data_IF_200721496107
#
_entry.id   IF_200721496107
#
_cell.length_a   1.000
_cell.length_b   1.000
_cell.length_c   1.000
_cell.angle_alpha   90.00
_cell.angle_beta   90.00
_cell.angle_gamma   90.00
#
_symmetry.space_group_name_H-M   'P 1'
#
loop_
_entity.id
_entity.type
_entity.pdbx_description
1 polymer ?
#
# COMPACT_ATOMS: atom_id res chain seq x y z
N UNK A 1 31.35 -9.68 47.63
CA UNK A 1 31.83 -11.07 46.99
C UNK A 1 31.34 -12.26 47.64
N UNK A 2 30.56 -12.50 46.55
CA UNK A 2 30.78 -14.23 46.55
C UNK A 2 29.12 -14.60 45.52
N UNK A 3 29.49 -14.67 44.10
CA UNK A 3 28.35 -14.99 43.26
C UNK A 3 28.06 -16.59 44.05
N UNK A 4 26.41 -16.44 43.50
CA UNK A 4 26.10 -17.57 43.26
C UNK A 4 24.58 -18.08 42.46
N UNK A 5 25.14 -17.95 41.31
CA UNK A 5 24.14 -18.22 39.93
C UNK A 5 23.69 -19.67 40.04
N UNK A 6 22.65 -19.14 40.03
CA UNK A 6 21.48 -21.07 40.09
C UNK A 6 21.60 -21.30 38.56
N UNK A 7 22.46 -21.95 37.98
CA UNK A 7 22.62 -22.90 37.36
C UNK A 7 21.60 -23.83 36.67
N UNK A 8 20.52 -24.13 36.10
CA UNK A 8 19.68 -24.78 36.16
C UNK A 8 19.82 -25.11 34.76
N UNK A 9 20.55 -26.81 34.95
CA UNK A 9 20.83 -27.65 34.48
C UNK A 9 19.95 -27.80 33.10
N UNK A 10 20.46 -27.83 31.92
CA UNK A 10 20.25 -27.69 30.38
C UNK A 10 20.51 -29.84 30.60
N UNK A 11 19.27 -30.06 30.68
CA UNK A 11 19.38 -31.87 30.75
C UNK A 11 19.19 -32.17 29.56
N UNK A 12 20.01 -33.03 28.81
CA UNK A 12 20.43 -33.45 27.64
C UNK A 12 19.06 -34.48 27.43
N UNK A 13 18.27 -34.36 26.74
CA UNK A 13 17.39 -35.03 26.19
C UNK A 13 17.56 -35.50 24.81
N UNK A 14 18.32 -36.76 23.87
CA UNK A 14 18.04 -36.45 23.10
C UNK A 14 16.63 -37.31 22.51
N UNK A 15 15.35 -36.65 22.23
CA UNK A 15 14.29 -37.22 21.81
C UNK A 15 14.92 -37.73 20.33
N UNK A 16 15.20 -39.08 20.32
CA UNK A 16 15.17 -39.50 18.68
C UNK A 16 13.77 -39.07 17.99
N UNK A 17 13.87 -38.22 17.34
CA UNK A 17 12.19 -37.83 16.61
C UNK A 17 12.63 -38.97 15.58
N UNK A 18 12.08 -39.93 15.19
CA UNK A 18 12.25 -41.07 13.66
C UNK A 18 11.18 -40.09 13.34
N UNK A 19 11.63 -39.81 11.97
CA UNK A 19 10.67 -38.88 11.00
C UNK A 19 10.37 -40.27 9.89
N UNK A 20 10.12 -41.31 10.39
CA UNK A 20 9.22 -42.08 9.38
C UNK A 20 8.06 -41.86 8.43
N UNK A 21 8.29 -41.52 7.68
CA UNK A 21 7.05 -40.58 6.77
C UNK A 21 7.67 -39.44 5.97
N UNK A 22 8.25 -39.56 4.77
CA UNK A 22 8.06 -38.92 3.53
C UNK A 22 6.57 -38.73 3.54
N UNK A 23 6.03 -38.00 3.78
CA UNK A 23 4.70 -37.42 2.86
C UNK A 23 4.98 -36.66 1.78
N UNK A 24 5.14 -37.02 0.19
CA UNK A 24 5.13 -36.91 -1.12
C UNK A 24 4.17 -35.50 -0.77
N UNK A 25 4.79 -34.13 -0.54
CA UNK A 25 3.81 -33.01 -0.84
C UNK A 25 4.20 -33.21 -2.35
N UNK A 26 3.55 -33.24 -3.72
CA UNK A 26 3.54 -32.55 -4.86
C UNK A 26 3.77 -31.09 -5.04
N UNK A 27 5.05 -30.71 -4.67
CA UNK A 27 5.05 -29.32 -4.81
C UNK A 27 5.05 -29.28 -6.45
N UNK A 28 3.71 -28.60 -6.76
CA UNK A 28 3.58 -28.61 -8.66
C UNK A 28 4.68 -27.66 -8.82
N UNK A 29 5.55 -27.26 -9.56
CA UNK A 29 6.56 -26.71 -9.85
C UNK A 29 5.76 -25.79 -11.35
N UNK A 30 4.82 -25.25 -10.71
CA UNK A 30 4.15 -24.18 -11.87
C UNK A 30 5.15 -23.49 -12.67
N UNK A 31 5.82 -23.60 -13.50
CA UNK A 31 6.91 -22.87 -14.53
C UNK A 31 6.13 -21.56 -14.60
N UNK A 32 6.71 -20.13 -13.55
CA UNK A 32 6.22 -18.94 -14.09
C UNK A 32 6.41 -18.34 -15.58
N UNK A 33 5.61 -18.76 -16.18
CA UNK A 33 5.74 -17.84 -18.04
C UNK A 33 5.39 -16.46 -17.13
N UNK A 34 6.95 -15.87 -17.66
CA UNK A 34 6.94 -14.65 -17.85
C UNK A 34 5.59 -13.83 -18.37
N UNK A 35 4.80 -13.26 -17.89
CA UNK A 35 3.55 -12.65 -18.08
C UNK A 35 4.35 -11.62 -19.02
N UNK A 36 4.54 -11.18 -20.15
CA UNK A 36 5.23 -9.83 -20.80
C UNK A 36 4.17 -8.80 -20.74
N UNK A 37 4.40 -7.24 -20.78
CA UNK A 37 3.30 -6.20 -20.99
C UNK A 37 2.12 -6.33 -21.01
N UNK A 38 2.64 -7.27 -22.33
CA UNK A 38 1.28 -7.44 -23.13
C UNK A 38 -0.12 -8.30 -22.72
N UNK A 39 0.60 -9.09 -22.04
CA UNK A 39 -0.22 -10.37 -21.56
C UNK A 39 -1.44 -9.71 -20.24
N UNK A 40 -1.34 -8.40 -19.50
CA UNK A 40 -1.68 -7.83 -18.74
C UNK A 40 -2.87 -7.37 -18.99
N UNK A 41 -3.73 -7.19 -18.27
CA UNK A 41 -4.91 -6.78 -18.76
C UNK A 41 -5.39 -5.23 -18.88
N UNK A 42 -5.66 -4.51 -19.73
CA UNK A 42 -5.78 -3.15 -20.37
C UNK A 42 -5.99 -2.04 -18.91
N UNK A 43 -6.26 -2.53 -17.82
CA UNK A 43 -7.15 -1.84 -16.90
C UNK A 43 -5.36 -1.61 -15.61
N UNK A 44 -4.07 -2.44 -16.33
CA UNK A 44 -2.95 -2.29 -15.56
C UNK A 44 -2.13 -1.72 -16.47
N UNK A 45 -2.20 -1.70 -17.51
CA UNK A 45 -0.89 -0.97 -18.69
C UNK A 45 -1.22 0.20 -18.19
N UNK A 46 -0.12 1.30 -17.73
CA UNK A 46 0.44 2.77 -17.66
C UNK A 46 -0.50 3.08 -19.34
N UNK A 47 -1.51 4.36 -18.68
CA UNK A 47 -1.99 4.86 -19.94
C UNK A 47 -0.96 5.82 -20.65
N UNK A 48 -0.91 5.22 -22.16
CA UNK A 48 0.19 5.79 -23.04
C UNK A 48 -0.06 7.30 -23.16
N UNK A 49 -0.69 7.78 -22.50
CA UNK A 49 -1.19 9.30 -23.17
C UNK A 49 -2.18 9.95 -21.90
N UNK A 50 -0.95 9.98 -20.70
CA UNK A 50 -1.37 10.87 -19.57
C UNK A 50 -1.33 12.65 -19.50
N UNK A 51 -0.62 12.80 -20.54
CA UNK A 51 -0.70 14.17 -20.82
C UNK A 51 -2.18 14.86 -21.51
N UNK A 52 -2.91 14.44 -21.82
CA UNK A 52 -4.42 14.83 -21.89
C UNK A 52 -5.51 14.47 -20.89
N UNK A 53 -5.42 14.21 -19.98
CA UNK A 53 -6.12 13.68 -18.66
C UNK A 53 -7.47 15.01 -18.40
N UNK A 54 -6.44 16.07 -18.29
CA UNK A 54 -7.20 17.80 -18.12
C UNK A 54 -6.93 18.24 -18.84
N UNK A 55 -7.55 19.28 -19.18
CA UNK A 55 -7.38 20.52 -19.70
C UNK A 55 -6.02 21.51 -19.08
N UNK A 56 -6.64 21.68 -18.04
CA UNK A 56 -5.85 22.53 -16.83
C UNK A 56 -5.14 21.67 -15.78
N UNK A 57 -3.98 22.32 -15.54
CA UNK A 57 -3.42 21.24 -14.23
C UNK A 57 -4.40 21.28 -13.07
N UNK A 58 -5.08 20.55 -12.26
CA UNK A 58 -5.62 20.42 -11.28
C UNK A 58 -4.77 21.15 -10.04
N UNK A 59 -6.21 22.20 -9.41
CA UNK A 59 -5.56 22.97 -8.42
C UNK A 59 -6.15 22.26 -7.15
N UNK A 60 -5.03 22.51 -6.15
CA UNK A 60 -5.23 21.61 -4.55
C UNK A 60 -5.65 22.65 -3.72
N UNK A 61 -6.26 22.38 -2.79
CA UNK A 61 -6.74 23.39 -1.49
C UNK A 61 -5.60 23.57 -0.81
N UNK A 62 -5.45 25.50 -0.04
CA UNK A 62 -4.38 25.83 0.35
C UNK A 62 -3.76 25.10 2.01
N UNK A 63 -4.91 24.06 2.36
CA UNK A 63 -4.82 23.25 3.43
C UNK A 63 -3.80 22.29 3.00
N UNK A 64 -4.37 21.82 1.53
CA UNK A 64 -3.65 20.19 0.77
C UNK A 64 -2.33 21.05 1.20
N UNK A 65 -1.88 22.10 -0.71
CA UNK A 65 -0.37 22.41 0.09
C UNK A 65 0.74 22.25 0.97
N UNK A 66 -0.02 22.94 2.22
CA UNK A 66 0.27 23.43 3.54
C UNK A 66 0.90 21.90 4.01
N UNK A 67 -0.02 21.08 3.93
CA UNK A 67 0.23 19.60 5.17
C UNK A 67 1.42 18.99 3.80
N UNK A 68 1.64 19.04 2.68
CA UNK A 68 2.71 18.09 1.55
C UNK A 68 3.73 19.25 1.73
N UNK A 69 4.04 20.41 1.82
CA UNK A 69 4.67 21.08 2.74
C UNK A 69 5.50 20.79 3.83
N UNK A 70 4.45 20.29 5.14
CA UNK A 70 5.25 19.56 6.24
C UNK A 70 5.66 18.65 5.71
N UNK A 71 5.02 17.91 4.91
CA UNK A 71 5.77 16.38 5.03
C UNK A 71 7.16 16.31 4.49
N UNK A 72 7.43 17.26 3.25
CA UNK A 72 8.56 17.66 3.21
C UNK A 72 9.55 18.01 3.60
N UNK A 73 9.52 18.53 4.81
CA UNK A 73 10.10 19.40 6.00
C UNK A 73 10.25 18.16 6.98
N UNK A 74 9.36 17.05 7.12
CA UNK A 74 9.59 16.37 8.11
C UNK A 74 10.41 14.87 7.04
N UNK A 75 10.76 14.86 6.42
CA UNK A 75 11.76 14.06 5.17
C UNK A 75 10.49 12.80 4.73
N UNK A 76 9.56 12.67 4.85
CA UNK A 76 8.95 11.50 4.81
C UNK A 76 8.34 11.30 3.05
N UNK A 77 8.85 12.85 2.41
CA UNK A 77 8.99 12.95 1.03
C UNK A 77 9.75 13.15 0.28
N UNK A 78 10.35 12.44 -0.40
CA UNK A 78 11.99 12.64 -0.70
C UNK A 78 12.28 13.74 -1.29
N UNK A 79 13.85 14.24 -1.16
CA UNK A 79 13.98 15.89 -1.63
C UNK A 79 13.46 16.01 -3.05
N UNK A 80 14.22 15.08 -3.97
CA UNK A 80 14.04 14.90 -5.47
C UNK A 80 12.60 15.80 -5.95
N UNK A 81 11.63 15.09 -5.15
CA UNK A 81 10.42 15.32 -5.69
C UNK A 81 9.58 17.07 -5.44
N UNK A 82 10.68 17.56 -3.76
CA UNK A 82 10.23 19.16 -3.36
C UNK A 82 9.97 19.93 -4.48
N UNK A 83 10.60 20.11 -4.99
CA UNK A 83 10.40 21.07 -6.06
C UNK A 83 9.24 20.83 -6.75
N UNK A 84 8.31 19.78 -6.80
CA UNK A 84 7.40 19.58 -7.34
C UNK A 84 6.21 19.72 -6.91
N UNK A 85 6.21 20.04 -5.36
CA UNK A 85 5.07 20.06 -4.61
C UNK A 85 5.22 21.67 -4.65
N UNK A 86 6.14 22.84 -4.54
CA UNK A 86 6.07 23.95 -4.34
C UNK A 86 5.80 24.47 -5.64
N UNK A 87 5.69 24.00 -6.56
CA UNK A 87 5.36 24.59 -8.33
C UNK A 87 3.75 24.31 -8.27
N UNK A 88 3.07 23.70 -7.14
CA UNK A 88 1.59 23.10 -7.47
C UNK A 88 1.37 24.59 -7.02
N UNK A 89 -0.26 24.99 -7.97
CA UNK A 89 -1.16 26.13 -7.80
C UNK A 89 -2.26 25.72 -7.11
N UNK A 90 -2.80 26.67 -6.51
CA UNK A 90 -3.79 26.78 -5.32
C UNK A 90 -4.54 27.07 -5.36
N UNK A 91 -6.18 26.61 -5.78
CA UNK A 91 -7.59 27.02 -5.53
C UNK A 91 -7.64 27.29 -3.70
N UNK A 92 -8.18 28.96 -3.84
CA UNK A 92 -8.89 28.46 -2.28
C UNK A 92 -10.32 28.39 -2.27
N UNK A 93 -11.17 27.85 -3.51
CA UNK A 93 -12.22 27.39 -3.60
C UNK A 93 -12.28 25.75 -3.67
N UNK A 94 -11.49 25.09 -3.79
CA UNK A 94 -11.18 23.83 -4.58
C UNK A 94 -11.48 23.26 -3.38
N UNK A 95 -12.51 22.43 -3.65
CA UNK A 95 -13.01 21.16 -2.42
C UNK A 95 -12.12 19.90 -2.57
N UNK A 96 -11.05 19.60 -1.73
CA UNK A 96 -10.15 18.36 -2.01
C UNK A 96 -11.58 16.90 -1.42
N UNK A 97 -12.54 17.18 -1.72
CA UNK A 97 -13.29 16.10 -1.84
C UNK A 97 -14.21 15.55 -2.52
N UNK A 98 -14.28 13.86 -2.90
CA UNK A 98 -15.29 13.28 -3.80
C UNK A 98 -16.84 13.80 -3.46
N UNK A 99 -17.23 13.68 -4.27
CA UNK A 99 -19.00 13.70 -4.42
C UNK A 99 -19.14 12.90 -3.67
N UNK A 100 -20.23 12.94 -2.67
CA UNK A 100 -20.59 11.80 -1.32
C UNK A 100 -21.36 10.55 -3.06
N UNK A 101 -21.07 9.84 -2.75
CA UNK A 101 -22.16 8.85 -3.70
C UNK A 101 -23.72 8.66 -3.60
N UNK A 102 -24.03 8.70 -4.62
CA UNK A 102 -25.89 8.91 -4.51
C UNK A 102 -26.42 7.34 -4.04
N UNK A 103 -26.82 8.20 -2.97
CA UNK A 103 -27.51 6.70 -1.96
C UNK A 103 -29.22 6.57 -2.55
N UNK A 104 -28.85 5.61 -3.54
CA UNK A 104 -30.69 5.57 -3.58
C UNK A 104 -31.69 5.52 -2.51
N UNK A 105 -32.17 6.14 -2.46
CA UNK A 105 -33.02 6.28 -1.33
C UNK A 105 -34.41 5.25 -1.57
N UNK A 106 -33.92 4.05 -1.77
CA UNK A 106 -35.22 2.52 -1.72
C UNK A 106 -34.47 2.01 -0.97
N UNK A 107 -34.71 2.61 0.64
CA UNK A 107 -35.68 0.98 1.93
C UNK A 107 -37.09 2.19 2.04
N UNK A 108 -37.47 0.60 0.66
CA UNK A 108 -39.04 0.68 1.40
C UNK A 108 -39.04 -0.28 2.17
N UNK A 109 -39.11 -0.17 3.07
CA UNK A 109 -39.27 -0.66 4.99
C UNK A 109 -41.03 -0.80 5.18
N UNK A 110 -41.96 -0.91 4.28
CA UNK A 110 -43.48 -1.14 4.88
C UNK A 110 -43.00 -2.75 6.01
N UNK A 111 -43.29 -2.36 7.01
CA UNK A 111 -43.03 -3.41 7.91
C UNK A 111 -44.61 -2.66 9.02
N UNK A 112 -45.77 -3.43 9.19
CA UNK A 112 -47.09 -3.11 9.54
C UNK A 112 -46.62 -3.47 11.09
#
# INVERSE_FOLDING_TARGET
MSDEFNVMDIGDNPSTFQLDGAQNHNYSTRKKKRLTENDLPVSYRFPDQLNCLYKEPLKISAAKKKDLLNLCRKGIIPEEVHGWFKNLNVDSQAIDKLPEPAVDETVSGEEE
#
